data_IF_979901649921
#
_entry.id   IF_979901649921
#
_cell.length_a   1.000
_cell.length_b   1.000
_cell.length_c   1.000
_cell.angle_alpha   90.00
_cell.angle_beta   90.00
_cell.angle_gamma   90.00
#
_symmetry.space_group_name_H-M   'P 1'
#
loop_
_entity.id
_entity.type
_entity.pdbx_description
1 polymer ?
#
# COMPACT_ATOMS: atom_id res chain seq x y z
N UNK A 1 8.71 -0.18 6.06
CA UNK A 1 9.07 1.35 5.48
C UNK A 1 9.44 1.93 7.01
N UNK A 2 10.30 2.77 6.99
CA UNK A 2 11.05 3.58 8.24
C UNK A 2 10.18 4.68 8.71
N UNK A 3 9.91 5.79 7.41
CA UNK A 3 9.06 6.45 8.36
C UNK A 3 7.64 7.49 7.44
N UNK A 4 7.35 8.40 7.97
CA UNK A 4 6.14 8.70 7.21
C UNK A 4 6.43 9.21 5.76
N UNK A 5 7.47 9.87 5.25
CA UNK A 5 7.14 9.67 3.43
C UNK A 5 7.43 8.12 2.54
N UNK A 6 7.80 7.31 3.70
CA UNK A 6 7.57 5.69 3.23
C UNK A 6 6.13 5.24 3.27
N UNK A 7 5.33 5.59 4.49
CA UNK A 7 4.10 5.49 4.20
C UNK A 7 3.04 6.44 3.20
N UNK A 8 3.68 7.47 3.16
CA UNK A 8 2.81 8.26 1.60
C UNK A 8 3.39 7.78 0.40
N UNK A 9 4.43 7.51 0.18
CA UNK A 9 4.85 7.11 -0.88
C UNK A 9 3.48 5.45 -1.49
N UNK A 10 4.09 5.08 -0.19
CA UNK A 10 2.89 3.86 -0.56
C UNK A 10 1.22 3.65 -0.54
N UNK A 11 1.11 4.75 -0.18
CA UNK A 11 -0.69 5.65 0.61
C UNK A 11 -0.81 5.93 -1.39
N UNK A 12 0.14 6.87 -1.42
CA UNK A 12 -0.23 7.44 -2.86
C UNK A 12 0.04 6.20 -4.13
N UNK A 13 0.78 5.26 -4.31
CA UNK A 13 0.50 4.55 -5.34
C UNK A 13 -0.55 3.63 -5.33
N UNK A 14 -0.64 3.08 -4.09
CA UNK A 14 -2.58 2.08 -3.43
C UNK A 14 -3.69 3.29 -3.82
N UNK A 15 -3.69 4.45 -3.76
CA UNK A 15 -4.59 5.41 -4.38
C UNK A 15 -4.89 5.32 -5.38
N UNK A 16 -3.63 5.63 -6.13
CA UNK A 16 -4.11 5.39 -7.74
C UNK A 16 -4.96 4.05 -8.46
N UNK A 17 -5.09 3.09 -7.53
CA UNK A 17 -5.63 2.05 -8.06
C UNK A 17 -7.09 1.71 -7.95
N UNK A 18 -7.58 1.12 -9.42
CA UNK A 18 -8.98 1.59 -9.59
C UNK A 18 -10.13 1.30 -8.59
N UNK A 19 -10.91 1.92 -7.88
CA UNK A 19 -12.17 1.32 -7.07
C UNK A 19 -11.13 1.53 -5.22
N UNK A 20 -10.14 1.85 -5.14
CA UNK A 20 -9.54 1.98 -3.64
C UNK A 20 -10.18 3.46 -3.17
N UNK A 21 -10.76 3.13 -2.06
CA UNK A 21 -11.22 4.22 -1.57
C UNK A 21 -10.56 5.13 -0.31
N UNK A 22 -10.18 3.95 0.34
CA UNK A 22 -9.20 4.46 1.50
C UNK A 22 -7.85 3.57 1.58
N UNK A 23 -6.68 3.87 2.42
CA UNK A 23 -5.63 3.22 2.66
C UNK A 23 -5.38 3.52 3.92
N UNK A 24 -5.45 2.25 4.50
CA UNK A 24 -4.64 2.93 6.30
C UNK A 24 -3.05 1.53 6.32
N UNK A 25 -1.98 2.64 6.99
CA UNK A 25 -0.89 1.85 6.99
C UNK A 25 -0.72 1.77 8.47
N UNK A 26 -0.27 0.55 9.14
CA UNK A 26 0.15 0.60 10.55
C UNK A 26 1.57 0.72 10.30
N UNK A 27 2.93 1.81 10.64
CA UNK A 27 3.83 1.74 10.24
C UNK A 27 4.41 1.11 11.48
N UNK A 28 5.27 -0.28 10.80
CA UNK A 28 6.53 -1.25 11.89
C UNK A 28 7.60 -0.32 11.47
N UNK A 29 8.39 0.73 11.61
CA UNK A 29 9.81 1.02 11.60
C UNK A 29 10.54 -0.40 11.16
N UNK A 30 11.13 -0.73 9.91
CA UNK A 30 12.02 -1.84 9.66
C UNK A 30 11.28 -3.31 9.94
N UNK A 31 10.30 -3.42 9.80
CA UNK A 31 9.45 -4.30 9.73
C UNK A 31 8.43 -4.45 8.98
N UNK A 32 7.55 -5.49 8.62
CA UNK A 32 6.46 -5.49 7.83
C UNK A 32 4.97 -4.71 8.43
N UNK A 33 4.66 -3.51 7.95
CA UNK A 33 3.84 -2.63 8.22
C UNK A 33 3.04 -3.26 7.38
N UNK A 34 1.39 -3.61 8.37
CA UNK A 34 0.18 -3.93 7.69
C UNK A 34 -0.49 -2.85 7.05
N UNK A 35 -1.20 -2.81 6.02
CA UNK A 35 -1.89 -1.90 5.28
C UNK A 35 -3.43 -2.65 5.06
N UNK A 36 -4.48 -1.76 5.27
CA UNK A 36 -5.82 -1.99 5.43
C UNK A 36 -6.10 -1.22 4.20
N UNK A 37 -6.88 -2.01 3.18
CA UNK A 37 -7.56 -1.40 2.31
C UNK A 37 -9.62 -1.27 2.01
N UNK A 38 -9.77 0.25 2.08
CA UNK A 38 -11.15 -0.46 1.61
C UNK A 38 -11.87 0.22 0.08
N UNK A 39 -12.23 -1.03 -0.59
CA UNK A 39 -12.48 -0.96 -2.09
C UNK A 39 -13.44 -1.27 -2.48
N UNK A 40 -13.97 -0.55 -3.49
CA UNK A 40 -15.77 -0.45 -4.48
C UNK A 40 -15.29 -1.70 -4.83
N UNK A 41 -14.47 -2.52 -5.47
CA UNK A 41 -13.95 -3.37 -6.40
C UNK A 41 -13.48 -4.69 -5.60
N UNK A 42 -12.97 -6.03 -6.08
CA UNK A 42 -11.92 -6.86 -5.56
C UNK A 42 -10.64 -6.32 -6.51
N UNK A 43 -9.69 -6.67 -5.55
CA UNK A 43 -8.31 -6.64 -6.27
C UNK A 43 -7.68 -7.39 -6.22
N UNK A 44 -7.42 -7.90 -7.47
CA UNK A 44 -6.04 -8.82 -7.57
C UNK A 44 -4.84 -8.77 -6.83
N UNK A 45 -4.17 -9.81 -5.97
CA UNK A 45 -2.77 -9.87 -5.62
C UNK A 45 -0.99 -9.15 -6.46
N UNK A 46 -1.71 -9.08 -7.74
CA UNK A 46 -0.94 -8.62 -9.07
C UNK A 46 -1.30 -7.26 -8.83
N UNK A 47 -2.55 -6.23 -8.89
CA UNK A 47 -2.32 -4.64 -8.93
C UNK A 47 -2.07 -4.20 -7.64
N UNK A 48 -2.62 -4.67 -6.17
CA UNK A 48 -1.25 -4.53 -5.12
C UNK A 48 -0.27 -4.47 -4.93
N UNK A 49 0.42 -5.77 -5.40
CA UNK A 49 1.91 -5.53 -5.39
C UNK A 49 2.24 -5.26 -6.39
N UNK A 50 2.22 -4.56 -7.42
CA UNK A 50 2.64 -3.74 -8.38
C UNK A 50 2.97 -2.42 -7.71
N UNK A 51 1.94 -1.84 -7.50
CA UNK A 51 1.76 -0.64 -6.80
C UNK A 51 2.74 -0.43 -6.19
N UNK A 52 2.95 -1.30 -4.67
CA UNK A 52 3.53 -1.40 -3.94
C UNK A 52 4.81 -1.67 -4.52
N UNK A 53 5.00 -2.10 -5.42
CA UNK A 53 7.05 -2.59 -5.97
C UNK A 53 7.66 -0.89 -6.48
N UNK A 54 6.67 -0.47 -7.11
CA UNK A 54 6.34 1.18 -7.40
C UNK A 54 6.78 1.89 -6.45
N UNK A 55 6.45 1.99 -5.14
CA UNK A 55 6.66 2.40 -4.17
C UNK A 55 8.24 1.83 -3.76
N UNK A 56 8.41 1.22 -4.41
CA UNK A 56 9.87 0.90 -3.95
C UNK A 56 9.81 -0.50 -2.85
N UNK A 57 8.84 -1.50 -2.40
CA UNK A 57 8.74 -2.12 -1.62
C UNK A 57 7.86 -3.73 -2.18
N UNK A 58 8.09 -4.60 -0.77
CA UNK A 58 7.27 -5.62 -1.06
C UNK A 58 6.13 -6.28 -0.43
N UNK A 59 5.01 -6.79 -1.18
CA UNK A 59 3.95 -7.74 -0.24
C UNK A 59 4.34 -8.94 0.44
N UNK A 60 4.60 -9.33 1.62
CA UNK A 60 4.78 -10.35 1.98
C UNK A 60 3.52 -11.53 2.87
#
# INVERSE_FOLDING_TARGET
MTCGHCVMSVTEELTELEGVESVDVDLVAGGVSPVVLTTSRELSEDEIREAVEEAGYTVA
#
